data_IF_733246065522
#
_entry.id   IF_733246065522
#
_cell.length_a   1.000
_cell.length_b   1.000
_cell.length_c   1.000
_cell.angle_alpha   90.00
_cell.angle_beta   90.00
_cell.angle_gamma   90.00
#
_symmetry.space_group_name_H-M   'P 1'
#
loop_
_entity.id
_entity.type
_entity.pdbx_description
1 polymer ?
#
# COMPACT_ATOMS: atom_id res chain seq x y z
N UNK A 1 -9.10 18.11 -4.16
CA UNK A 1 -9.70 18.09 -2.60
C UNK A 1 -8.02 17.98 -1.71
N UNK A 2 -7.43 19.03 -1.10
CA UNK A 2 -6.63 18.68 0.24
C UNK A 2 -7.07 18.78 1.08
N UNK A 3 -6.19 18.58 2.23
CA UNK A 3 -6.18 19.09 3.74
C UNK A 3 -5.61 20.88 3.48
N UNK A 4 -6.11 21.48 4.49
CA UNK A 4 -5.15 22.89 4.53
C UNK A 4 -3.50 22.83 5.30
N UNK A 5 -2.71 23.54 4.67
CA UNK A 5 -1.37 23.15 4.72
C UNK A 5 -0.71 22.97 6.54
N UNK A 6 -1.37 23.53 7.30
CA UNK A 6 -1.41 23.27 8.61
C UNK A 6 -1.74 22.57 9.60
N UNK A 7 -2.99 21.94 8.67
CA UNK A 7 -4.13 20.90 9.24
C UNK A 7 -3.59 19.49 9.65
N UNK A 8 -4.50 18.93 10.53
CA UNK A 8 -3.97 17.43 10.89
C UNK A 8 -4.46 16.77 9.24
N UNK A 9 -3.49 15.67 8.78
CA UNK A 9 -3.11 14.81 8.07
C UNK A 9 -5.05 14.05 7.42
N UNK A 10 -5.29 14.21 8.97
CA UNK A 10 -6.85 13.62 8.62
C UNK A 10 -8.41 14.77 8.22
N UNK A 11 -7.92 15.64 8.40
CA UNK A 11 -9.13 16.51 8.47
C UNK A 11 -9.75 16.47 7.08
N UNK A 12 -9.45 15.95 6.17
CA UNK A 12 -10.48 15.79 4.92
C UNK A 12 -11.42 14.12 4.96
N UNK A 13 -10.76 13.31 6.16
CA UNK A 13 -11.46 12.13 6.56
C UNK A 13 -12.88 12.73 6.76
N UNK A 14 -12.86 13.40 7.68
CA UNK A 14 -14.54 14.53 8.44
C UNK A 14 -15.32 14.86 7.12
N UNK A 15 -14.87 15.43 6.30
CA UNK A 15 -15.18 16.07 5.67
C UNK A 15 -15.58 14.96 4.44
N UNK A 16 -15.26 14.12 3.88
CA UNK A 16 -15.73 12.82 2.91
C UNK A 16 -16.20 11.99 3.60
N UNK A 17 -16.42 11.78 5.06
CA UNK A 17 -17.35 11.13 5.68
C UNK A 17 -18.92 11.67 5.84
N UNK A 18 -18.96 13.07 5.91
CA UNK A 18 -20.27 13.38 5.44
C UNK A 18 -21.03 13.33 3.97
N UNK A 19 -20.58 12.28 3.45
CA UNK A 19 -21.58 12.58 2.34
C UNK A 19 -21.56 10.68 1.94
N UNK A 20 -22.47 10.39 1.35
CA UNK A 20 -22.93 9.05 1.25
C UNK A 20 -22.24 8.66 -0.22
N UNK A 21 -21.41 7.51 -0.51
CA UNK A 21 -20.92 6.80 -1.29
C UNK A 21 -19.17 7.21 -1.96
N UNK A 22 -18.89 8.11 -0.55
CA UNK A 22 -17.76 8.33 -0.74
C UNK A 22 -16.29 7.22 -0.63
N UNK A 23 -15.38 7.34 -1.38
CA UNK A 23 -14.28 6.69 -1.04
C UNK A 23 -13.16 7.18 -1.26
N UNK A 24 -12.16 7.31 -0.33
CA UNK A 24 -10.57 8.13 -0.47
C UNK A 24 -9.84 6.74 -0.50
N UNK A 25 -9.00 7.35 -1.90
CA UNK A 25 -8.32 6.58 -2.87
C UNK A 25 -6.59 6.79 -1.93
N UNK A 26 -5.84 5.91 -0.75
CA UNK A 26 -4.40 6.09 -0.99
C UNK A 26 -3.92 5.37 -1.48
N UNK A 27 -2.43 5.70 -1.76
CA UNK A 27 -1.43 5.02 -2.37
C UNK A 27 -0.08 4.88 -1.51
N UNK A 28 0.36 3.68 -1.33
CA UNK A 28 1.36 3.48 -0.81
C UNK A 28 2.76 3.09 -1.23
N UNK A 29 4.15 3.29 -0.97
CA UNK A 29 5.16 3.32 -1.65
C UNK A 29 6.38 3.05 -0.63
N UNK A 30 7.03 1.97 -0.87
CA UNK A 30 8.30 2.03 0.20
C UNK A 30 9.22 2.29 -0.39
N UNK A 31 9.50 3.32 -1.06
CA UNK A 31 10.56 3.97 -2.57
C UNK A 31 10.92 5.37 -2.25
N UNK A 32 10.17 6.13 -2.30
CA UNK A 32 10.15 7.69 -2.70
C UNK A 32 10.28 8.65 -1.48
N UNK A 33 10.94 7.88 -0.34
CA UNK A 33 11.84 8.95 0.81
C UNK A 33 13.06 8.12 0.84
N UNK A 34 14.08 8.96 1.20
CA UNK A 34 15.15 9.06 1.32
C UNK A 34 15.98 7.86 2.40
N UNK A 35 14.80 7.20 3.05
CA UNK A 35 14.91 6.46 4.10
C UNK A 35 15.06 5.11 3.57
N UNK A 36 14.30 4.66 2.83
CA UNK A 36 13.91 3.78 2.45
C UNK A 36 15.55 3.07 1.78
N UNK A 37 16.28 4.06 0.96
CA UNK A 37 18.00 3.77 0.60
C UNK A 37 18.89 2.57 1.68
N UNK A 38 18.24 3.08 2.95
CA UNK A 38 19.01 2.02 3.72
C UNK A 38 18.83 0.81 4.42
N UNK A 39 17.48 0.88 3.88
CA UNK A 39 16.22 -0.12 4.74
C UNK A 39 16.71 -1.56 3.96
N UNK A 40 16.62 -2.55 5.30
CA UNK A 40 16.97 -4.07 4.80
C UNK A 40 15.93 -4.08 4.51
N UNK A 41 15.56 -5.76 4.25
CA UNK A 41 14.58 -6.20 3.71
C UNK A 41 13.63 -7.00 4.85
N UNK A 42 13.93 -7.17 5.84
CA UNK A 42 13.34 -7.03 7.38
C UNK A 42 12.27 -4.98 7.62
N UNK A 43 13.23 -4.43 7.09
CA UNK A 43 13.34 -3.24 8.23
C UNK A 43 11.98 -2.89 7.14
N UNK A 44 11.80 -2.92 5.41
CA UNK A 44 10.81 -2.72 4.60
C UNK A 44 9.44 -3.58 5.24
N UNK A 45 9.83 -4.65 5.23
CA UNK A 45 8.28 -5.23 6.01
C UNK A 45 7.63 -4.61 7.19
N UNK A 46 8.67 -4.25 8.38
CA UNK A 46 8.23 -3.77 9.60
C UNK A 46 7.62 -2.54 9.40
N UNK A 47 8.55 -1.64 8.61
CA UNK A 47 7.30 -0.47 7.98
C UNK A 47 6.45 -0.67 7.27
N UNK A 48 6.23 -1.65 6.62
CA UNK A 48 4.69 -1.97 6.31
C UNK A 48 3.76 -2.89 7.18
N UNK A 49 4.32 -3.26 8.23
CA UNK A 49 3.11 -3.84 9.27
C UNK A 49 2.98 -3.11 10.55
N UNK A 50 3.91 -1.74 10.88
CA UNK A 50 3.71 -1.09 11.81
C UNK A 50 3.04 0.34 11.14
N UNK A 51 3.86 1.09 10.55
CA UNK A 51 3.51 2.70 9.90
C UNK A 51 2.49 2.28 8.83
N UNK A 52 2.91 1.64 7.86
CA UNK A 52 1.20 1.70 7.07
C UNK A 52 0.69 1.26 7.66
N UNK A 53 -0.06 0.08 8.37
CA UNK A 53 -0.54 -0.94 9.10
C UNK A 53 -1.79 0.32 10.06
N UNK A 54 -0.70 1.41 10.48
CA UNK A 54 -1.50 2.01 11.50
C UNK A 54 -1.91 3.43 10.31
N UNK A 55 -1.63 3.96 9.56
CA UNK A 55 -2.03 5.04 8.84
C UNK A 55 -3.36 4.21 8.19
N UNK A 56 -3.25 3.32 7.94
CA UNK A 56 -4.63 2.63 7.17
C UNK A 56 -5.76 2.08 8.43
N UNK A 57 -5.14 2.32 9.18
CA UNK A 57 -6.44 1.76 10.47
C UNK A 57 -7.29 3.01 10.65
N UNK A 58 -5.97 4.16 10.90
CA UNK A 58 -6.57 5.44 11.29
C UNK A 58 -7.48 6.05 9.92
N UNK A 59 -7.34 5.67 8.91
CA UNK A 59 -7.66 6.17 7.76
C UNK A 59 -9.31 5.52 7.55
N UNK A 60 -9.36 3.97 7.65
CA UNK A 60 -10.27 3.35 7.69
C UNK A 60 -11.26 2.74 8.85
N UNK A 61 -11.44 4.02 9.65
CA UNK A 61 -12.33 4.43 10.54
C UNK A 61 -13.93 3.75 10.18
N UNK A 62 -14.73 3.12 10.69
CA UNK A 62 -16.11 2.46 10.92
C UNK A 62 -17.01 3.14 10.34
N UNK A 63 -17.35 4.87 10.90
CA UNK A 63 -17.93 5.54 10.68
C UNK A 63 -17.42 6.67 9.29
N UNK A 64 -17.85 6.56 8.25
CA UNK A 64 -17.26 7.90 6.98
C UNK A 64 -17.03 6.89 5.85
N UNK A 65 -16.57 7.51 4.72
CA UNK A 65 -15.77 7.45 3.64
C UNK A 65 -15.51 5.87 3.70
N UNK A 66 -15.21 5.06 2.68
CA UNK A 66 -14.60 4.39 2.46
C UNK A 66 -13.06 4.55 2.12
N UNK A 67 -12.53 2.95 2.11
CA UNK A 67 -10.97 3.37 1.80
C UNK A 67 -10.57 2.54 0.87
N UNK A 68 -9.76 2.91 -0.06
CA UNK A 68 -9.41 2.30 -1.37
C UNK A 68 -7.59 1.92 -1.12
N UNK A 69 -6.38 1.40 -1.29
CA UNK A 69 -5.21 1.29 -1.64
C UNK A 69 -5.16 1.16 -3.12
N UNK A 70 -5.67 2.28 -3.79
CA UNK A 70 -5.38 2.15 -5.64
C UNK A 70 -4.11 2.04 -5.66
N UNK A 71 -3.14 2.22 -5.62
CA UNK A 71 -1.89 1.96 -5.74
C UNK A 71 -0.28 1.60 -4.52
N UNK A 72 0.08 0.19 -4.84
CA UNK A 72 1.13 -0.37 -4.22
C UNK A 72 1.78 -0.95 -4.96
N UNK A 73 2.97 -1.20 -4.73
CA UNK A 73 3.94 -2.48 -5.73
C UNK A 73 4.99 -2.99 -4.97
N UNK A 74 5.09 -4.08 -5.50
CA UNK A 74 5.80 -4.97 -4.44
C UNK A 74 7.51 -4.59 -4.89
N UNK A 75 7.74 -3.73 -4.84
CA UNK A 75 9.11 -2.72 -5.67
C UNK A 75 9.88 -1.89 -4.06
N UNK A 76 10.90 -2.41 -4.03
CA UNK A 76 11.80 -1.19 -3.04
C UNK A 76 13.20 -1.28 -3.71
N UNK A 77 13.86 -0.13 -3.06
CA UNK A 77 15.26 0.36 -2.99
C UNK A 77 16.43 -1.29 -2.41
N UNK A 78 15.97 -2.60 -1.75
CA UNK A 78 17.11 -3.41 -1.63
C UNK A 78 17.89 -4.12 -2.58
N UNK A 79 18.53 -3.91 -2.55
CA UNK A 79 19.79 -4.73 -4.00
C UNK A 79 20.30 -5.76 -3.52
N UNK A 80 19.86 -6.93 -4.44
CA UNK A 80 19.95 -8.92 -4.29
C UNK A 80 19.10 -9.35 -3.50
N UNK A 81 18.13 -9.17 -3.01
CA UNK A 81 17.19 -9.70 -2.44
C UNK A 81 16.56 -10.49 -3.59
N UNK A 82 16.24 -12.09 -2.49
CA UNK A 82 15.90 -13.29 -2.95
C UNK A 82 14.61 -12.92 -3.56
N UNK A 83 14.08 -14.19 -4.44
CA UNK A 83 12.54 -13.94 -4.60
C UNK A 83 11.58 -14.45 -3.86
N UNK A 84 12.10 -15.52 -2.58
CA UNK A 84 11.54 -15.50 -1.15
C UNK A 84 11.44 -13.71 -0.06
N UNK A 85 12.32 -12.67 -0.39
CA UNK A 85 12.50 -11.77 0.06
C UNK A 85 10.98 -10.78 -0.75
N UNK A 86 10.98 -11.26 -1.32
CA UNK A 86 10.16 -10.24 -2.27
C UNK A 86 8.55 -10.88 -2.12
N UNK A 87 8.56 -12.52 -1.89
CA UNK A 87 7.15 -12.74 -1.83
C UNK A 87 7.05 -12.54 0.11
N UNK A 88 8.22 -12.26 0.47
CA UNK A 88 7.89 -12.15 2.41
C UNK A 88 7.39 -10.83 2.27
N UNK A 89 7.55 -9.45 1.37
CA UNK A 89 7.37 -8.43 1.23
C UNK A 89 6.06 -7.84 1.04
N UNK A 90 5.49 -8.57 -0.61
CA UNK A 90 4.47 -8.61 -0.61
C UNK A 90 3.20 -9.51 -0.17
N UNK A 91 3.70 -10.29 0.22
CA UNK A 91 2.50 -10.66 1.71
C UNK A 91 2.29 -9.88 2.44
N UNK A 92 3.41 -9.23 3.27
CA UNK A 92 3.09 -7.95 4.48
C UNK A 92 2.04 -7.24 3.48
N UNK A 93 2.38 -6.66 2.73
CA UNK A 93 1.63 -5.43 2.02
C UNK A 93 0.43 -5.89 1.54
N UNK A 94 -0.39 -7.35 1.11
CA UNK A 94 -1.32 -7.94 0.94
C UNK A 94 -1.98 -8.06 2.18
N UNK A 95 -1.22 -8.84 3.27
CA UNK A 95 -1.98 -8.86 4.29
C UNK A 95 -2.36 -7.68 5.35
N UNK A 96 -1.69 -6.29 5.14
CA UNK A 96 -2.08 -4.73 5.47
C UNK A 96 -3.10 -4.29 5.02
N UNK A 97 -2.80 -4.27 3.63
CA UNK A 97 -4.13 -3.88 2.55
C UNK A 97 -5.52 -4.45 2.86
N UNK A 98 -6.01 -5.72 3.21
CA UNK A 98 -6.85 -6.19 4.13
C UNK A 98 -7.67 -4.97 4.59
N UNK A 99 -7.11 -4.50 5.83
CA UNK A 99 -7.74 -3.44 6.38
C UNK A 99 -8.35 -2.27 5.53
N UNK A 100 -8.04 -2.13 4.05
CA UNK A 100 -8.61 -1.34 3.63
C UNK A 100 -10.53 -1.74 3.04
N UNK A 101 -10.98 -1.18 2.80
CA UNK A 101 -12.85 -1.30 3.01
C UNK A 101 -13.81 -1.39 1.64
N UNK A 102 -13.15 -0.85 0.68
CA UNK A 102 -13.21 -0.11 -0.15
C UNK A 102 -12.33 -1.31 -1.60
N UNK A 103 -11.32 -2.32 -1.32
CA UNK A 103 -10.08 -2.88 -2.03
C UNK A 103 -9.56 -2.61 -2.20
N UNK A 104 -8.05 -2.95 -3.42
CA UNK A 104 -6.81 -2.52 -3.22
C UNK A 104 -6.44 -2.90 -4.59
N UNK A 105 -5.57 -1.99 -5.58
CA UNK A 105 -4.70 -2.02 -6.85
C UNK A 105 -3.71 -2.43 -6.63
N UNK A 106 -3.37 -3.15 -7.63
CA UNK A 106 -1.65 -3.25 -7.73
C UNK A 106 -1.17 -2.23 -8.68
N UNK A 107 -0.28 -1.36 -8.70
CA UNK A 107 0.25 -0.51 -9.86
C UNK A 107 1.37 -1.06 -10.57
N UNK A 108 1.71 -1.50 -11.63
CA UNK A 108 0.12 -1.96 -12.54
C UNK A 108 -0.21 -3.01 -13.14
N UNK A 109 -0.97 -3.24 -14.03
CA UNK A 109 -1.18 -5.06 -14.52
C UNK A 109 0.32 -4.96 -15.67
N UNK A 110 1.01 -4.24 -16.86
CA UNK A 110 1.71 -4.54 -17.29
C UNK A 110 2.39 -3.33 -17.39
N UNK A 111 3.70 -3.83 -17.31
CA UNK A 111 5.31 -2.68 -17.24
C UNK A 111 6.60 -3.27 -17.84
N UNK A 112 7.31 -2.49 -18.40
CA UNK A 112 8.70 -3.38 -18.72
C UNK A 112 9.23 -3.52 -17.81
N UNK A 113 9.32 -2.89 -16.18
CA UNK A 113 10.17 -3.16 -15.26
C UNK A 113 9.49 -4.47 -14.44
N UNK A 114 9.75 -5.48 -13.83
CA UNK A 114 9.39 -6.61 -13.92
C UNK A 114 8.38 -6.73 -12.23
N UNK A 115 8.85 -5.67 -11.23
CA UNK A 115 8.19 -5.97 -10.01
C UNK A 115 7.06 -4.48 -9.51
N UNK A 116 7.12 -3.78 -11.02
CA UNK A 116 5.89 -3.19 -11.65
C UNK A 116 4.65 -3.72 -12.17
N UNK A 117 4.95 -4.75 -12.58
CA UNK A 117 4.21 -5.60 -13.44
C UNK A 117 3.08 -6.59 -12.50
N UNK A 118 1.87 -6.25 -12.52
CA UNK A 118 1.20 -7.15 -11.26
C UNK A 118 1.09 -8.64 -12.41
N UNK A 119 1.01 -8.64 -13.59
CA UNK A 119 1.04 -9.99 -14.55
C UNK A 119 2.36 -10.71 -14.66
N UNK A 120 3.27 -10.07 -14.62
CA UNK A 120 4.78 -11.14 -14.46
C UNK A 120 5.22 -10.77 -12.76
N UNK A 121 4.31 -10.44 -12.04
CA UNK A 121 4.42 -11.00 -10.33
C UNK A 121 3.98 -12.06 -9.97
N UNK A 122 2.63 -12.33 -10.79
CA UNK A 122 1.53 -13.50 -10.15
C UNK A 122 2.39 -14.69 -11.03
N UNK A 123 2.56 -14.44 -12.99
CA UNK A 123 3.13 -15.22 -13.23
C UNK A 123 4.45 -16.37 -12.96
N UNK A 124 5.39 -15.29 -12.26
CA UNK A 124 6.37 -15.92 -11.59
C UNK A 124 6.46 -16.05 -10.37
N UNK A 125 5.29 -16.14 -9.38
CA UNK A 125 5.09 -16.79 -8.47
C UNK A 125 5.44 -16.02 -7.20
N UNK A 126 5.88 -14.43 -7.69
CA UNK A 126 6.13 -13.04 -6.51
C UNK A 126 4.92 -13.33 -5.36
N UNK A 127 3.91 -12.94 -5.99
CA UNK A 127 2.32 -13.20 -5.53
C UNK A 127 1.47 -13.74 -5.86
N UNK A 128 0.36 -13.77 -4.99
CA UNK A 128 -0.59 -14.55 -5.31
C UNK A 128 -1.94 -13.89 -4.88
N UNK A 129 -2.69 -13.86 -5.50
CA UNK A 129 -4.18 -13.09 -5.28
C UNK A 129 -5.27 -14.51 -5.14
N UNK A 130 -5.27 -15.79 -5.33
CA UNK A 130 -6.28 -16.35 -4.81
C UNK A 130 -6.87 -16.82 -3.56
N UNK A 131 -6.03 -16.13 -2.47
CA UNK A 131 -6.70 -16.17 -1.11
C UNK A 131 -7.24 -14.41 -0.86
N UNK A 132 -8.16 -14.13 -1.77
CA UNK A 132 -8.62 -12.52 -1.73
C UNK A 132 -9.96 -12.88 -1.14
#
# INVERSE_FOLDING_TARGET
>A
MSNHLAAPSTELLDFAGMFPRSVIDVHYYTLFDNKFSTFTVQQNIDYVRNTIANDLRTLSRRIGALTFVGEWVAEWKVSGATKEDYQRFGNAQMDVYRQATFGRAYWTYKNVNNHWSMEWMRKNGYISLTNA
#
